data_IF_440205287336
#
_entry.id   IF_440205287336
#
_cell.length_a   1.000
_cell.length_b   1.000
_cell.length_c   1.000
_cell.angle_alpha   90.00
_cell.angle_beta   90.00
_cell.angle_gamma   90.00
#
_symmetry.space_group_name_H-M   'P 1'
#
loop_
_entity.id
_entity.type
_entity.pdbx_description
1 polymer ?
#
# COMPACT_ATOMS: atom_id res chain seq x y z
N UNK A 1 17.44 3.43 -13.98
CA UNK A 1 17.32 5.09 -13.64
C UNK A 1 18.31 5.31 -11.89
N UNK A 2 18.48 6.03 -11.43
CA UNK A 2 18.91 6.33 -9.75
C UNK A 2 17.90 7.76 -9.74
N UNK A 3 17.39 7.57 -8.39
CA UNK A 3 16.60 8.21 -7.74
C UNK A 3 16.91 8.59 -6.73
N UNK A 4 17.18 9.72 -6.37
CA UNK A 4 17.16 9.66 -4.39
C UNK A 4 16.42 11.22 -4.04
N UNK A 5 16.24 9.88 -2.94
CA UNK A 5 15.46 11.40 -1.89
C UNK A 5 15.86 11.77 -0.75
N UNK A 6 15.77 13.12 -0.03
CA UNK A 6 16.23 13.99 0.77
C UNK A 6 15.41 14.47 1.62
N UNK A 7 15.38 14.07 3.23
CA UNK A 7 14.42 14.88 3.78
C UNK A 7 15.32 16.37 3.83
N UNK A 8 14.25 17.15 3.36
CA UNK A 8 14.65 18.88 3.54
C UNK A 8 14.91 19.24 4.70
N UNK A 9 14.58 18.76 5.64
CA UNK A 9 15.25 19.20 7.55
C UNK A 9 16.35 18.01 7.78
N UNK A 10 16.92 17.28 6.78
CA UNK A 10 18.19 16.63 7.16
C UNK A 10 17.83 15.83 8.14
N UNK A 11 16.68 15.37 8.75
CA UNK A 11 16.45 14.22 9.55
C UNK A 11 16.48 13.12 9.83
N UNK A 12 16.31 12.69 8.98
CA UNK A 12 16.95 11.05 8.14
C UNK A 12 18.02 11.05 7.24
N UNK A 13 18.63 9.92 7.02
CA UNK A 13 19.45 10.09 5.89
C UNK A 13 19.20 9.51 4.80
N UNK A 14 19.62 10.34 3.21
CA UNK A 14 19.34 10.29 2.10
C UNK A 14 19.03 8.70 1.48
N UNK A 15 18.36 8.44 1.25
CA UNK A 15 17.52 7.48 0.49
C UNK A 15 17.98 7.04 -1.24
N UNK A 16 18.68 5.84 -1.37
CA UNK A 16 18.87 5.85 -2.98
C UNK A 16 17.76 4.89 -3.63
N UNK A 17 17.30 4.80 -4.45
CA UNK A 17 16.42 4.19 -5.39
C UNK A 17 16.30 3.81 -6.99
N UNK A 18 17.18 2.17 -6.69
CA UNK A 18 17.14 2.25 -8.62
C UNK A 18 16.08 1.48 -9.39
N UNK A 19 15.55 2.00 -10.39
CA UNK A 19 14.65 1.39 -11.17
C UNK A 19 15.70 1.10 -12.50
N UNK A 20 14.93 -0.29 -13.08
CA UNK A 20 14.77 -0.48 -14.63
C UNK A 20 13.94 -0.18 -15.86
N UNK A 21 12.98 1.06 -15.45
CA UNK A 21 12.64 1.42 -15.90
C UNK A 21 13.15 3.12 -16.26
N UNK A 22 13.10 3.14 -17.33
CA UNK A 22 13.74 4.91 -17.60
C UNK A 22 12.62 5.85 -18.04
N UNK A 23 11.08 4.88 -18.11
CA UNK A 23 10.11 5.98 -18.49
C UNK A 23 9.28 6.45 -16.99
N UNK A 24 9.88 5.72 -16.00
CA UNK A 24 8.73 5.58 -14.83
C UNK A 24 9.77 7.35 -14.28
N UNK A 25 8.48 8.26 -14.13
CA UNK A 25 8.83 9.72 -13.20
C UNK A 25 9.63 9.38 -11.72
N UNK A 26 10.45 9.97 -11.26
CA UNK A 26 10.92 10.06 -9.84
C UNK A 26 9.69 9.93 -8.79
N UNK A 27 8.98 9.93 -8.52
CA UNK A 27 7.68 10.32 -7.92
C UNK A 27 7.07 9.17 -7.79
N UNK A 28 6.69 8.51 -9.13
CA UNK A 28 5.92 7.31 -9.46
C UNK A 28 6.55 6.09 -8.81
N UNK A 29 8.40 6.08 -8.79
CA UNK A 29 9.61 4.97 -8.15
C UNK A 29 8.85 5.17 -6.84
N UNK A 30 9.05 6.72 -6.14
CA UNK A 30 8.56 6.10 -4.65
C UNK A 30 7.35 5.50 -4.55
N UNK A 31 6.43 6.03 -5.23
CA UNK A 31 5.01 5.74 -4.71
C UNK A 31 5.07 3.84 -4.77
N UNK A 32 5.41 3.26 -5.71
CA UNK A 32 5.52 1.86 -6.09
C UNK A 32 6.37 1.14 -4.94
N UNK A 33 7.73 1.94 -4.32
CA UNK A 33 8.52 1.45 -3.59
C UNK A 33 7.60 1.52 -2.45
N UNK A 34 6.90 2.53 -1.76
CA UNK A 34 6.45 2.32 -0.71
C UNK A 34 5.09 1.18 -0.37
N UNK A 35 4.34 0.88 -1.56
CA UNK A 35 3.98 -0.28 -1.77
C UNK A 35 4.24 -1.47 -1.06
N UNK A 36 5.49 -1.87 -1.31
CA UNK A 36 6.17 -2.88 -0.94
C UNK A 36 6.11 -3.17 0.66
N UNK A 37 5.84 -1.79 1.07
CA UNK A 37 4.91 -2.23 2.77
C UNK A 37 4.24 -3.30 3.12
N UNK A 38 3.76 -3.61 2.26
CA UNK A 38 2.19 -4.18 2.51
C UNK A 38 2.02 -5.66 2.27
N UNK A 39 3.75 -5.91 2.34
CA UNK A 39 3.88 -7.68 2.18
C UNK A 39 3.94 -7.79 3.93
N UNK A 40 5.23 -6.90 4.43
CA UNK A 40 5.06 -6.65 5.59
C UNK A 40 4.06 -6.68 6.60
N UNK A 41 3.18 -5.83 6.32
CA UNK A 41 1.56 -5.61 7.08
C UNK A 41 1.28 -7.52 6.80
N UNK A 42 1.40 -8.10 5.44
CA UNK A 42 0.52 -8.97 5.26
C UNK A 42 1.03 -10.15 6.31
N UNK A 43 2.72 -10.38 5.95
CA UNK A 43 3.29 -11.02 7.01
C UNK A 43 3.19 -11.40 9.15
N UNK A 44 3.21 -9.79 9.23
CA UNK A 44 2.69 -9.35 10.59
C UNK A 44 1.28 -10.30 11.00
N UNK A 45 0.24 -9.64 9.96
CA UNK A 45 -1.19 -9.96 10.67
C UNK A 45 -1.38 -11.39 10.19
N UNK A 46 -0.91 -12.04 9.36
CA UNK A 46 -0.96 -13.68 9.04
C UNK A 46 -0.16 -14.66 10.57
N UNK A 47 0.32 -13.87 11.01
CA UNK A 47 1.54 -14.59 11.89
C UNK A 47 0.54 -14.39 13.42
N UNK A 48 0.36 -12.82 13.79
CA UNK A 48 -0.35 -12.60 14.77
C UNK A 48 -2.19 -12.50 14.86
N UNK A 49 -2.38 -12.84 13.96
CA UNK A 49 -4.26 -12.55 13.61
C UNK A 49 -4.58 -14.34 13.43
N UNK A 50 -4.21 -14.78 12.38
CA UNK A 50 -4.24 -16.13 11.82
C UNK A 50 -3.25 -16.94 12.78
N UNK A 51 -2.70 -16.75 13.69
CA UNK A 51 -1.67 -17.52 13.68
C UNK A 51 -0.83 -18.85 13.43
N UNK A 52 -0.46 -18.14 11.58
CA UNK A 52 0.77 -18.69 10.87
C UNK A 52 1.45 -19.47 11.44
N UNK A 53 2.02 -18.78 12.82
CA UNK A 53 3.37 -19.04 13.50
C UNK A 53 3.52 -20.04 14.43
N UNK A 54 2.22 -20.41 14.50
CA UNK A 54 2.82 -22.00 15.35
C UNK A 54 0.81 -22.61 14.97
N UNK A 55 1.52 -23.31 13.78
CA UNK A 55 0.62 -24.61 13.43
C UNK A 55 0.83 -25.72 14.38
N UNK A 56 -0.11 -25.96 14.66
CA UNK A 56 -0.09 -27.83 15.18
C UNK A 56 -0.18 -28.81 14.48
N UNK A 57 0.67 -28.69 13.62
CA UNK A 57 0.57 -29.71 12.41
C UNK A 57 2.23 -30.44 12.62
N UNK A 58 2.25 -31.48 13.34
CA UNK A 58 3.41 -32.26 13.59
C UNK A 58 4.32 -33.01 12.92
N UNK A 59 3.71 -33.36 11.52
CA UNK A 59 3.84 -34.63 10.57
C UNK A 59 4.32 -34.25 9.04
N UNK A 60 5.72 -34.50 9.04
CA UNK A 60 5.89 -34.37 7.61
C UNK A 60 5.79 -32.71 7.24
N UNK A 61 5.20 -32.33 5.74
CA UNK A 61 4.65 -31.48 4.74
C UNK A 61 3.61 -30.72 5.73
N UNK A 62 3.27 -30.82 7.27
CA UNK A 62 1.78 -30.38 7.91
C UNK A 62 2.22 -29.06 8.10
N UNK A 63 3.11 -28.57 8.64
CA UNK A 63 3.35 -27.41 8.73
C UNK A 63 4.10 -26.13 7.56
N UNK A 64 4.45 -27.04 6.36
CA UNK A 64 4.44 -26.42 5.32
C UNK A 64 2.91 -25.43 4.64
N UNK A 65 2.37 -26.75 4.59
CA UNK A 65 1.20 -26.32 3.85
C UNK A 65 -0.03 -25.47 5.26
N UNK A 66 0.49 -25.45 6.26
CA UNK A 66 -0.27 -24.67 7.21
C UNK A 66 -0.12 -23.33 7.41
N UNK A 67 1.17 -23.01 7.10
CA UNK A 67 1.44 -21.82 6.33
C UNK A 67 1.05 -21.33 5.25
N UNK A 68 1.23 -21.99 4.56
CA UNK A 68 0.20 -21.70 2.92
C UNK A 68 -0.94 -21.44 3.00
N UNK A 69 -1.51 -22.45 3.71
CA UNK A 69 -2.89 -22.33 3.82
C UNK A 69 -3.53 -21.05 4.92
N UNK A 70 -2.53 -20.72 5.79
CA UNK A 70 -2.89 -19.04 6.77
C UNK A 70 -2.67 -17.87 5.74
N UNK A 71 -1.61 -18.03 4.63
CA UNK A 71 -1.71 -17.05 3.51
C UNK A 71 -2.65 -16.56 2.50
N UNK A 72 -3.13 -17.98 2.18
CA UNK A 72 -3.99 -18.46 1.18
C UNK A 72 -5.44 -17.35 2.12
N UNK A 73 -5.82 -17.69 3.42
CA UNK A 73 -6.63 -17.38 4.25
C UNK A 73 -6.77 -15.99 4.44
N UNK A 74 -5.46 -15.60 4.45
CA UNK A 74 -5.67 -14.15 4.68
C UNK A 74 -5.76 -13.24 3.51
N UNK A 75 -5.54 -13.32 2.29
CA UNK A 75 -5.77 -13.22 0.67
C UNK A 75 -7.02 -13.48 0.89
N UNK A 76 -7.67 -14.27 0.97
CA UNK A 76 -9.28 -14.48 1.01
C UNK A 76 -10.12 -13.66 2.25
N UNK A 77 -9.92 -13.13 2.71
CA UNK A 77 -10.21 -12.33 3.67
C UNK A 77 -9.88 -10.59 3.14
N UNK A 78 -8.72 -10.48 2.46
CA UNK A 78 -8.56 -9.32 2.31
C UNK A 78 -9.24 -8.67 0.93
N UNK A 79 -9.80 -10.10 0.32
CA UNK A 79 -10.14 -9.88 -1.58
C UNK A 79 -12.04 -9.51 -1.17
N UNK A 80 -12.39 -10.45 0.01
CA UNK A 80 -13.81 -10.50 0.19
C UNK A 80 -14.16 -8.38 0.81
N UNK A 81 -13.17 -7.84 1.50
CA UNK A 81 -13.35 -7.40 2.70
C UNK A 81 -13.04 -5.43 1.37
N UNK A 82 -12.05 -5.83 0.03
CA UNK A 82 -12.34 -5.01 -1.15
C UNK A 82 -13.19 -5.01 -1.55
N UNK A 83 -13.78 -6.28 -1.60
CA UNK A 83 -15.08 -6.34 -2.63
C UNK A 83 -16.29 -5.43 -2.41
N UNK A 84 -16.38 -5.84 -0.45
CA UNK A 84 -17.49 -5.25 0.13
C UNK A 84 -17.36 -3.83 0.00
N UNK A 85 -16.03 -3.01 0.07
CA UNK A 85 -15.64 -1.38 -0.38
C UNK A 85 -16.13 -0.99 -1.14
N UNK A 86 -15.78 -1.92 -2.69
CA UNK A 86 -16.29 -1.62 -3.72
C UNK A 86 -17.16 -1.20 -3.92
N UNK A 87 -18.45 -2.24 -3.58
CA UNK A 87 -19.86 -2.04 -3.17
C UNK A 87 -20.33 -0.89 -2.72
N UNK A 88 -20.00 -0.28 -1.21
CA UNK A 88 -20.13 0.58 -0.61
C UNK A 88 -20.02 1.71 -1.34
N UNK A 89 -18.61 2.09 -2.49
CA UNK A 89 -18.43 3.37 -3.14
C UNK A 89 -18.84 3.50 -4.26
N UNK A 90 -19.46 2.19 -4.94
CA UNK A 90 -20.45 2.13 -6.11
C UNK A 90 -21.53 2.26 -5.77
N UNK A 91 -22.26 2.58 -4.36
CA UNK A 91 -23.77 2.71 -3.67
C UNK A 91 -23.48 4.25 -3.54
N UNK A 92 -22.23 4.75 -3.07
CA UNK A 92 -22.13 6.21 -2.48
C UNK A 92 -21.84 7.32 -4.28
N UNK A 93 -21.66 6.30 -4.95
CA UNK A 93 -21.48 7.23 -6.35
C UNK A 93 -22.62 7.06 -7.37
N UNK A 94 -23.60 6.10 -7.12
CA UNK A 94 -24.86 5.94 -7.57
C UNK A 94 -25.61 7.22 -7.21
N UNK A 95 -25.48 7.22 -5.64
CA UNK A 95 -26.22 8.17 -5.09
C UNK A 95 -26.42 9.98 -5.12
N UNK A 96 -24.88 10.21 -5.76
CA UNK A 96 -24.59 11.49 -6.19
C UNK A 96 -24.78 11.77 -7.37
N UNK A 97 -25.67 12.68 -8.10
CA UNK A 97 -25.50 13.95 -9.04
C UNK A 97 -26.99 14.05 -10.01
N UNK A 98 -27.37 15.60 -10.36
CA UNK A 98 -26.29 16.72 -9.72
C UNK A 98 -27.09 17.52 -9.33
N UNK A 99 -26.76 19.12 -8.42
CA UNK A 99 -26.62 19.78 -8.21
C UNK A 99 -26.02 21.47 -7.33
N UNK A 100 -25.47 21.85 -8.57
CA UNK A 100 -25.13 22.71 -8.86
C UNK A 100 -23.91 23.52 -7.36
N UNK A 101 -23.02 23.83 -7.97
CA UNK A 101 -21.74 24.30 -7.46
C UNK A 101 -20.38 24.01 -7.42
N UNK A 102 -19.43 25.01 -7.64
CA UNK A 102 -18.04 24.92 -8.41
C UNK A 102 -17.31 24.07 -8.14
N UNK A 103 -15.98 23.88 -8.97
CA UNK A 103 -15.33 22.69 -8.65
C UNK A 103 -13.99 23.45 -7.80
N UNK A 104 -14.43 22.88 -6.96
CA UNK A 104 -13.27 22.42 -5.87
C UNK A 104 -12.46 21.51 -6.35
N UNK A 105 -11.00 21.70 -6.62
CA UNK A 105 -10.09 20.72 -7.22
C UNK A 105 -9.49 19.11 -6.59
N UNK A 106 -10.54 18.31 -7.30
CA UNK A 106 -10.31 16.77 -6.81
C UNK A 106 -8.48 16.77 -6.60
N UNK A 107 -8.16 16.72 -5.35
CA UNK A 107 -7.12 16.23 -4.47
C UNK A 107 -7.41 14.97 -4.86
N UNK A 108 -7.44 13.52 -5.90
CA UNK A 108 -7.21 12.33 -6.21
C UNK A 108 -5.96 12.07 -5.30
N UNK A 109 -6.37 12.09 -3.75
CA UNK A 109 -5.45 10.78 -2.73
C UNK A 109 -6.34 9.91 -2.17
N UNK A 110 -6.63 8.85 -3.10
CA UNK A 110 -7.18 7.55 -2.47
C UNK A 110 -5.97 6.73 -1.34
N UNK A 111 -6.21 7.73 -0.38
CA UNK A 111 -5.19 7.23 0.83
C UNK A 111 -5.57 6.01 1.60
N UNK A 112 -5.49 4.67 0.78
CA UNK A 112 -5.80 3.40 1.52
C UNK A 112 -5.19 3.62 3.03
N UNK A 113 -5.64 3.83 4.16
CA UNK A 113 -5.94 3.44 5.57
C UNK A 113 -5.10 4.80 6.39
N UNK A 114 -5.59 5.21 7.04
CA UNK A 114 -5.75 6.83 8.30
C UNK A 114 -4.16 6.24 8.81
N UNK A 115 -3.43 5.11 8.90
CA UNK A 115 -2.58 4.90 10.23
C UNK A 115 -1.38 5.09 9.11
N UNK A 116 -1.34 5.21 7.87
CA UNK A 116 -0.24 5.23 7.21
C UNK A 116 0.30 6.90 6.72
N UNK A 117 -0.44 7.84 7.36
CA UNK A 117 -0.20 9.47 6.95
C UNK A 117 0.52 9.70 7.63
N UNK A 118 1.00 9.05 9.12
CA UNK A 118 1.60 9.61 10.41
C UNK A 118 3.25 9.40 9.49
N UNK A 119 3.96 8.69 8.76
CA UNK A 119 5.54 8.42 8.79
C UNK A 119 6.16 9.01 7.39
N UNK A 120 5.18 9.11 6.35
CA UNK A 120 5.62 10.04 5.20
C UNK A 120 4.90 11.21 4.40
N UNK A 121 5.52 12.18 4.80
CA UNK A 121 5.39 13.31 4.79
C UNK A 121 6.32 13.41 3.92
N UNK A 122 6.57 13.19 2.55
CA UNK A 122 7.51 13.44 1.81
C UNK A 122 6.66 13.76 0.97
N UNK A 123 7.28 15.56 0.94
CA UNK A 123 7.06 16.72 -0.32
C UNK A 123 8.26 16.13 -1.42
N UNK A 124 7.20 15.53 -2.46
CA UNK A 124 7.74 15.59 -3.44
C UNK A 124 7.87 16.51 -4.50
N UNK A 125 8.89 17.68 -4.19
CA UNK A 125 9.65 18.51 -5.17
C UNK A 125 9.70 18.11 -6.04
N UNK A 126 9.26 18.26 -7.41
CA UNK A 126 10.07 17.56 -9.02
C UNK A 126 10.89 18.57 -8.92
N UNK A 127 12.29 18.23 -9.20
CA UNK A 127 13.17 19.08 -9.64
C UNK A 127 13.42 18.66 -11.56
N UNK A 128 12.55 19.24 -12.01
CA UNK A 128 12.84 19.15 -13.33
C UNK A 128 13.88 20.74 -13.47
N UNK A 129 15.29 20.20 -13.81
CA UNK A 129 15.66 20.78 -14.48
C UNK A 129 16.43 20.47 -15.70
N UNK A 130 16.70 21.11 -16.67
CA UNK A 130 17.24 21.20 -17.83
C UNK A 130 18.23 20.36 -18.27
#
# INVERSE_FOLDING_TARGET
MLVISRDPARKEKDDFFLTTNLNMTAKEVLECYNDRWAIEDTFKNTKQLLGGQQPQTFKGKGPERAAGLSLWLYSVVWLWYLQQKSTELFHRAAVVQPENSPQLRRCDSVSASPTLARKNKIYVREFCRT
#
